data_IF_803347701913
#
_entry.id   IF_803347701913
#
_cell.length_a   1.000
_cell.length_b   1.000
_cell.length_c   1.000
_cell.angle_alpha   90.00
_cell.angle_beta   90.00
_cell.angle_gamma   90.00
#
_symmetry.space_group_name_H-M   'P 1'
#
loop_
_entity.id
_entity.type
_entity.pdbx_description
1 polymer ?
#
# COMPACT_ATOMS: atom_id res chain seq x y z
N UNK A 1 -24.19 4.62 8.18
CA UNK A 1 -24.78 3.82 6.74
C UNK A 1 -23.53 3.10 6.27
N UNK A 2 -23.82 2.10 6.02
CA UNK A 2 -23.07 0.83 5.82
C UNK A 2 -23.31 1.13 4.28
N UNK A 3 -22.14 1.30 3.56
CA UNK A 3 -21.66 1.78 1.70
C UNK A 3 -21.11 0.62 1.45
N UNK A 4 -22.37 -0.85 1.25
CA UNK A 4 -22.28 -1.56 0.22
C UNK A 4 -22.76 -1.36 -1.51
N UNK A 5 -21.33 -1.35 -2.29
CA UNK A 5 -21.48 -1.55 -3.47
C UNK A 5 -21.57 -3.06 -3.97
N UNK A 6 -22.95 -3.36 -4.96
CA UNK A 6 -23.20 -4.46 -5.25
C UNK A 6 -23.32 -4.28 -6.86
N UNK A 7 -22.33 -5.74 -7.17
CA UNK A 7 -22.31 -5.90 -8.43
C UNK A 7 -22.76 -7.44 -8.86
N UNK A 8 -24.11 -7.10 -10.01
CA UNK A 8 -24.32 -8.06 -10.85
C UNK A 8 -23.52 -9.11 -11.91
N UNK A 9 -22.71 -10.09 -11.22
CA UNK A 9 -21.85 -10.55 -12.15
C UNK A 9 -22.41 -12.34 -12.57
N UNK A 10 -22.44 -12.29 -14.28
CA UNK A 10 -22.75 -14.12 -14.37
C UNK A 10 -22.01 -15.19 -13.98
N UNK A 11 -22.34 -16.11 -13.47
CA UNK A 11 -21.86 -17.36 -12.55
C UNK A 11 -20.58 -17.63 -13.39
N UNK A 12 -20.47 -17.49 -15.08
CA UNK A 12 -19.46 -17.90 -15.59
C UNK A 12 -18.01 -16.71 -15.11
N UNK A 13 -18.57 -15.80 -15.07
CA UNK A 13 -17.23 -14.72 -14.98
C UNK A 13 -16.76 -14.79 -13.10
N UNK A 14 -18.18 -15.05 -12.33
CA UNK A 14 -17.58 -15.68 -10.39
C UNK A 14 -16.29 -15.58 -10.14
N UNK A 15 -15.46 -16.76 -10.73
CA UNK A 15 -14.58 -17.27 -10.01
C UNK A 15 -13.30 -16.11 -11.00
N UNK A 16 -13.64 -15.30 -12.17
CA UNK A 16 -12.59 -13.98 -11.67
C UNK A 16 -12.66 -12.91 -11.40
N UNK A 17 -13.62 -12.47 -11.12
CA UNK A 17 -14.39 -11.43 -10.53
C UNK A 17 -14.22 -11.51 -9.04
N UNK A 18 -15.06 -12.22 -8.63
CA UNK A 18 -15.28 -13.00 -7.38
C UNK A 18 -14.28 -12.81 -5.95
N UNK A 19 -13.08 -12.33 -6.38
CA UNK A 19 -11.68 -12.44 -5.80
C UNK A 19 -11.94 -11.12 -4.99
N UNK A 20 -12.63 -9.68 -6.20
CA UNK A 20 -12.43 -8.64 -5.77
C UNK A 20 -13.52 -8.09 -4.91
N UNK A 21 -14.49 -9.24 -4.49
CA UNK A 21 -15.45 -8.75 -3.59
C UNK A 21 -15.71 -9.48 -2.34
N UNK A 22 -15.83 -8.96 -0.85
CA UNK A 22 -16.13 -9.50 0.33
C UNK A 22 -16.58 -10.40 0.65
N UNK A 23 -17.98 -9.99 -0.25
CA UNK A 23 -19.21 -10.50 0.12
C UNK A 23 -20.06 -11.48 -1.21
N UNK A 24 -19.98 -12.55 -1.52
CA UNK A 24 -20.91 -13.18 -2.54
C UNK A 24 -22.31 -13.64 -2.17
N UNK A 25 -23.15 -12.95 -2.83
CA UNK A 25 -24.42 -13.34 -3.07
C UNK A 25 -24.79 -14.54 -4.27
N UNK A 26 -25.23 -15.94 -3.62
CA UNK A 26 -25.81 -16.80 -4.47
C UNK A 26 -26.92 -16.85 -4.39
N UNK A 27 -27.99 -16.18 -6.16
CA UNK A 27 -29.23 -16.21 -6.73
C UNK A 27 -29.74 -17.40 -6.35
N UNK A 28 -30.86 -17.99 -6.22
CA UNK A 28 -31.54 -19.54 -5.93
C UNK A 28 -30.96 -20.15 -7.08
N UNK A 29 -31.20 -20.03 -8.15
CA UNK A 29 -30.81 -20.42 -9.91
C UNK A 29 -29.16 -21.48 -9.20
N UNK A 30 -28.52 -20.71 -8.62
CA UNK A 30 -26.85 -21.38 -8.56
C UNK A 30 -26.56 -21.80 -7.31
N UNK A 31 -27.29 -21.43 -6.65
CA UNK A 31 -27.39 -21.76 -4.48
C UNK A 31 -26.83 -23.29 -4.76
N UNK A 32 -27.04 -24.11 -5.54
CA UNK A 32 -26.18 -25.63 -5.59
C UNK A 32 -24.74 -25.76 -5.75
N UNK A 33 -24.48 -24.60 -6.04
CA UNK A 33 -22.49 -24.12 -6.76
C UNK A 33 -21.94 -23.64 -5.39
N UNK A 34 -22.87 -23.31 -4.23
CA UNK A 34 -22.05 -22.79 -3.22
C UNK A 34 -20.90 -23.64 -2.18
N UNK A 35 -20.68 -25.04 -2.33
CA UNK A 35 -19.41 -25.44 -1.66
C UNK A 35 -18.34 -25.64 -3.04
N UNK A 36 -18.98 -25.68 -3.82
CA UNK A 36 -18.07 -25.15 -4.79
C UNK A 36 -17.03 -24.04 -5.06
N UNK A 37 -18.12 -22.53 -4.53
CA UNK A 37 -17.80 -20.96 -4.30
C UNK A 37 -16.75 -21.02 -3.35
N UNK A 38 -17.41 -21.13 -2.36
CA UNK A 38 -16.51 -22.20 -0.87
C UNK A 38 -15.16 -22.11 -1.13
N UNK A 39 -15.11 -23.21 -1.58
CA UNK A 39 -13.56 -23.97 -2.12
C UNK A 39 -13.00 -22.93 -2.89
N UNK A 40 -13.33 -22.71 -3.86
CA UNK A 40 -12.63 -21.86 -4.39
C UNK A 40 -12.19 -20.32 -4.30
N UNK A 41 -13.35 -20.04 -3.86
CA UNK A 41 -13.07 -17.79 -3.28
C UNK A 41 -12.65 -18.20 -1.93
N UNK A 42 -11.63 -19.20 -1.40
CA UNK A 42 -11.31 -19.28 0.03
C UNK A 42 -11.32 -17.22 1.06
N UNK A 43 -12.21 -17.33 1.67
CA UNK A 43 -11.75 -16.08 3.56
C UNK A 43 -12.84 -15.39 2.65
N UNK A 44 -13.16 -15.82 1.68
CA UNK A 44 -14.22 -14.62 0.93
C UNK A 44 -16.25 -15.02 1.79
N UNK A 45 -16.98 -14.38 2.62
CA UNK A 45 -18.22 -14.44 2.65
C UNK A 45 -19.09 -15.01 1.80
N UNK A 46 -19.97 -15.77 1.68
CA UNK A 46 -20.52 -16.65 0.80
C UNK A 46 -22.22 -16.86 1.55
N UNK A 47 -23.08 -16.21 0.74
CA UNK A 47 -24.84 -17.10 1.09
C UNK A 47 -25.32 -17.32 -0.29
N UNK A 48 -25.74 -17.90 0.42
CA UNK A 48 -27.40 -18.42 -0.51
C UNK A 48 -28.44 -17.32 -0.17
N UNK A 49 -28.81 -16.84 -1.33
CA UNK A 49 -30.32 -16.17 -1.02
C UNK A 49 -31.49 -16.90 -0.72
N UNK A 50 -32.26 -17.14 0.33
CA UNK A 50 -33.32 -17.81 0.09
C UNK A 50 -34.32 -17.43 -1.24
N UNK A 51 -35.14 -18.41 -1.73
CA UNK A 51 -35.73 -18.40 -2.34
C UNK A 51 -36.88 -17.27 -2.50
N UNK A 52 -37.68 -17.61 -1.35
CA UNK A 52 -38.39 -16.21 -0.62
C UNK A 52 -38.32 -15.00 -0.70
N UNK A 53 -36.93 -14.73 -0.55
CA UNK A 53 -36.43 -13.35 -0.41
C UNK A 53 -35.89 -12.67 -1.80
N UNK A 54 -35.29 -13.49 -2.34
CA UNK A 54 -35.29 -13.44 -3.94
C UNK A 54 -36.47 -13.44 -4.79
N UNK A 55 -37.47 -14.22 -4.64
CA UNK A 55 -38.87 -13.36 -5.12
C UNK A 55 -39.77 -12.76 -5.01
N UNK A 56 -39.61 -11.96 -3.91
CA UNK A 56 -40.15 -10.70 -2.87
C UNK A 56 -39.20 -9.53 -3.09
N UNK A 57 -37.99 -9.67 -4.11
CA UNK A 57 -37.11 -8.41 -3.72
C UNK A 57 -36.54 -7.76 -2.21
N UNK A 58 -36.97 -9.12 -1.61
CA UNK A 58 -36.63 -8.12 -0.28
C UNK A 58 -35.45 -7.65 -0.26
N UNK A 59 -34.82 -6.72 -0.33
CA UNK A 59 -33.24 -6.11 -0.22
C UNK A 59 -33.08 -6.08 1.57
N UNK A 60 -33.89 -5.53 1.96
CA UNK A 60 -33.75 -5.87 3.39
C UNK A 60 -33.22 -6.81 4.19
N UNK A 61 -34.29 -7.90 3.73
CA UNK A 61 -33.97 -9.15 4.38
C UNK A 61 -32.40 -9.93 3.87
N UNK A 62 -31.91 -9.11 2.57
CA UNK A 62 -30.47 -9.69 2.22
C UNK A 62 -29.34 -8.69 3.27
N UNK A 63 -30.10 -7.52 3.36
CA UNK A 63 -29.13 -6.64 4.48
C UNK A 63 -28.92 -7.47 5.96
N UNK A 64 -30.25 -7.82 6.35
CA UNK A 64 -30.22 -8.66 7.75
C UNK A 64 -29.61 -9.51 7.67
N UNK A 65 -29.19 -10.61 6.46
CA UNK A 65 -28.73 -11.69 5.94
C UNK A 65 -27.19 -11.18 6.46
N UNK A 66 -26.61 -10.39 5.72
CA UNK A 66 -25.38 -9.91 5.50
C UNK A 66 -24.81 -9.63 6.98
N UNK A 67 -25.68 -9.02 7.92
CA UNK A 67 -25.52 -8.37 9.30
C UNK A 67 -25.56 -9.01 10.07
N UNK A 68 -26.26 -10.10 9.91
CA UNK A 68 -26.13 -11.01 11.21
C UNK A 68 -25.21 -12.21 10.97
N UNK A 69 -24.57 -12.49 10.09
CA UNK A 69 -23.21 -13.10 10.31
C UNK A 69 -22.36 -12.12 10.81
N UNK A 70 -21.66 -12.91 11.48
CA UNK A 70 -20.15 -12.31 12.16
C UNK A 70 -19.32 -12.40 11.11
N UNK A 71 -18.86 -10.42 10.60
CA UNK A 71 -18.08 -10.49 9.74
C UNK A 71 -16.74 -11.01 10.54
N UNK A 72 -15.97 -11.84 10.00
CA UNK A 72 -14.71 -11.96 9.89
C UNK A 72 -14.16 -10.30 10.38
N UNK A 73 -13.69 -9.85 11.66
CA UNK A 73 -13.43 -8.40 11.91
C UNK A 73 -11.85 -7.80 10.95
N UNK A 74 -12.59 -7.76 9.83
CA UNK A 74 -11.12 -6.75 9.24
C UNK A 74 -10.73 -5.84 10.88
N UNK A 75 -9.65 -6.27 10.93
CA UNK A 75 -8.85 -5.76 11.75
C UNK A 75 -8.73 -4.45 11.09
N UNK A 76 -9.64 -3.64 11.74
CA UNK A 76 -9.47 -2.01 11.02
C UNK A 76 -8.01 -2.09 11.92
N UNK A 77 -6.58 -1.63 11.18
CA UNK A 77 -5.59 -1.00 11.97
C UNK A 77 -6.25 0.03 13.36
N UNK A 78 -5.43 -0.34 14.23
CA UNK A 78 -5.61 0.48 15.39
C UNK A 78 -4.89 2.18 14.64
N UNK A 79 -5.59 3.18 14.61
CA UNK A 79 -4.66 4.15 14.20
C UNK A 79 -3.75 4.91 14.84
N UNK A 80 -2.43 5.17 14.95
CA UNK A 80 -1.15 5.38 15.53
C UNK A 80 -2.07 6.84 15.56
N UNK A 81 -1.08 7.28 16.70
CA UNK A 81 -1.07 8.70 16.38
C UNK A 81 -0.69 9.31 15.51
N UNK A 82 -1.12 10.13 14.59
CA UNK A 82 -0.32 11.11 13.80
C UNK A 82 0.85 12.03 13.90
N UNK A 83 2.29 11.12 13.39
CA UNK A 83 3.53 12.00 13.40
C UNK A 83 3.44 13.35 13.96
N UNK A 84 4.91 13.46 14.99
CA UNK A 84 4.66 15.37 14.66
C UNK A 84 5.41 15.72 13.76
N UNK A 85 4.80 16.68 13.39
CA UNK A 85 4.96 17.83 12.49
C UNK A 85 5.49 18.85 13.01
N UNK A 86 6.42 18.83 13.99
CA UNK A 86 6.99 20.18 14.01
C UNK A 86 8.05 20.56 13.45
N UNK A 87 8.52 21.41 13.18
CA UNK A 87 9.68 21.59 12.71
C UNK A 87 9.81 21.13 11.08
N UNK A 88 8.41 21.03 10.19
CA UNK A 88 8.42 20.71 9.24
C UNK A 88 7.41 21.81 8.74
N UNK A 89 8.07 22.90 7.33
CA UNK A 89 7.92 23.95 7.21
C UNK A 89 6.45 23.52 6.19
N UNK A 90 5.40 24.72 6.69
CA UNK A 90 4.30 24.23 5.92
C UNK A 90 3.88 24.70 4.23
N UNK A 91 3.62 23.73 3.47
CA UNK A 91 3.44 23.78 2.00
C UNK A 91 3.05 24.86 1.35
N UNK A 92 2.02 25.97 1.97
CA UNK A 92 1.65 27.53 1.82
C UNK A 92 0.39 27.30 1.02
N UNK A 93 0.44 25.79 0.54
CA UNK A 93 -1.11 25.88 -0.02
C UNK A 93 -1.87 24.18 0.71
N UNK A 94 -2.98 24.23 0.33
CA UNK A 94 -3.77 22.48 1.28
C UNK A 94 -3.13 21.58 -0.04
N UNK A 95 -3.28 20.21 0.22
CA UNK A 95 -2.49 19.46 -0.07
C UNK A 95 -3.05 18.41 0.49
N UNK A 96 -3.80 17.44 -0.64
CA UNK A 96 -4.55 16.25 -0.56
C UNK A 96 -3.22 15.47 -0.66
N UNK A 97 -3.15 14.34 -0.30
CA UNK A 97 -2.33 13.08 0.30
C UNK A 97 -3.15 11.83 0.28
N UNK A 98 -2.83 10.99 -0.76
CA UNK A 98 -3.59 9.75 -1.31
C UNK A 98 -1.89 8.66 -1.06
N UNK A 99 -1.90 7.92 0.10
CA UNK A 99 -1.32 7.14 0.21
C UNK A 99 -1.55 5.44 0.17
N UNK A 100 -1.07 4.81 -0.81
CA UNK A 100 -1.68 3.60 -1.22
C UNK A 100 -0.18 2.05 -0.69
N UNK A 101 -1.10 1.34 0.36
CA UNK A 101 0.21 0.59 0.59
C UNK A 101 -0.52 -0.88 0.39
N UNK A 102 0.39 -1.74 0.11
CA UNK A 102 -0.44 -3.52 0.45
C UNK A 102 0.39 -4.11 1.80
N UNK A 103 -0.70 -4.63 2.41
CA UNK A 103 -0.24 -5.71 3.35
C UNK A 103 -0.83 -7.08 3.20
N UNK A 104 -0.15 -7.99 3.15
CA UNK A 104 -0.59 -9.24 2.65
C UNK A 104 -1.83 -9.42 1.44
N UNK A 105 -2.66 -9.93 1.46
CA UNK A 105 -3.99 -9.54 0.21
C UNK A 105 -4.63 -8.09 0.33
N UNK A 106 -4.34 -7.32 1.44
CA UNK A 106 -5.18 -6.13 1.42
C UNK A 106 -4.19 -4.51 0.46
N UNK A 107 -5.08 -4.24 0.27
CA UNK A 107 -4.76 -2.33 -0.37
C UNK A 107 -5.38 -1.74 0.75
N UNK A 108 -4.55 -0.62 1.09
CA UNK A 108 -5.09 0.29 2.24
C UNK A 108 -4.57 1.40 1.22
N UNK A 109 -5.85 2.54 1.21
CA UNK A 109 -5.58 3.58 0.81
C UNK A 109 -6.12 4.49 1.72
N UNK A 110 -5.18 4.97 2.18
CA UNK A 110 -4.92 6.07 2.89
C UNK A 110 -5.22 7.51 2.49
N UNK A 111 -6.18 8.22 2.94
CA UNK A 111 -5.81 9.74 2.38
C UNK A 111 -6.57 10.89 3.50
N UNK A 112 -5.38 11.84 2.98
CA UNK A 112 -5.76 12.77 4.08
C UNK A 112 -5.23 14.48 3.80
N UNK A 113 -6.01 15.13 4.13
CA UNK A 113 -5.58 16.69 3.43
C UNK A 113 -5.20 17.45 4.72
N UNK A 114 -3.85 18.52 4.80
CA UNK A 114 -3.37 19.07 5.01
C UNK A 114 -3.38 20.39 5.22
N UNK A 115 -3.92 21.44 5.57
CA UNK A 115 -4.21 22.67 5.61
C UNK A 115 -2.67 23.16 5.49
N UNK A 116 -2.03 24.56 4.85
CA UNK A 116 -1.20 25.04 4.84
C UNK A 116 0.03 25.31 5.58
N UNK A 117 -0.26 25.18 7.09
CA UNK A 117 0.37 24.76 8.41
C UNK A 117 0.33 23.41 8.42
N UNK A 118 0.54 22.60 7.76
CA UNK A 118 0.45 21.09 8.20
C UNK A 118 -0.72 20.48 9.16
N UNK A 119 -1.84 21.58 9.57
CA UNK A 119 -2.81 20.73 10.43
C UNK A 119 -3.68 19.98 9.37
N UNK A 120 -4.14 18.74 10.02
CA UNK A 120 -4.98 17.37 9.36
C UNK A 120 -6.15 18.05 9.83
N UNK A 121 -6.57 18.53 8.38
CA UNK A 121 -8.08 18.82 8.25
C UNK A 121 -9.26 17.55 7.74
N UNK A 122 -8.38 16.22 6.93
CA UNK A 122 -9.51 15.26 7.04
C UNK A 122 -8.71 13.99 7.29
N UNK A 123 -9.04 12.71 7.81
CA UNK A 123 -8.28 11.84 7.60
C UNK A 123 -9.08 10.30 7.27
N UNK A 124 -8.71 9.76 6.41
CA UNK A 124 -9.89 8.68 6.06
C UNK A 124 -9.35 7.38 5.65
N UNK A 125 -9.30 5.70 5.61
CA UNK A 125 -8.55 4.99 5.12
C UNK A 125 -10.16 4.38 3.78
N UNK A 126 -9.81 3.76 3.01
CA UNK A 126 -10.33 2.52 2.37
C UNK A 126 -9.59 1.15 2.45
N UNK A 127 -10.18 0.31 2.15
CA UNK A 127 -9.38 -0.86 2.14
C UNK A 127 -10.45 -1.93 1.41
N UNK A 128 -9.02 -2.43 0.44
CA UNK A 128 -9.42 -3.27 -0.90
C UNK A 128 -8.59 -4.41 -1.04
N UNK A 129 -8.99 -5.22 -2.00
CA UNK A 129 -8.26 -6.12 -2.54
C UNK A 129 -7.50 -5.52 -3.62
N UNK A 130 -7.97 -4.75 -3.97
CA UNK A 130 -6.71 -4.51 -5.77
C UNK A 130 -7.44 -2.74 -5.91
N UNK A 131 -6.27 -2.19 -5.99
CA UNK A 131 -6.53 -0.79 -6.59
C UNK A 131 -6.92 -0.96 -8.52
N UNK A 132 -7.63 0.27 -8.77
CA UNK A 132 -7.72 0.94 -9.93
C UNK A 132 -7.91 2.33 -9.88
N UNK A 133 -7.84 3.16 -10.92
CA UNK A 133 -7.94 4.40 -11.34
C UNK A 133 -8.99 5.14 -10.59
N UNK A 134 -10.17 4.22 -10.86
CA UNK A 134 -11.49 4.41 -10.63
C UNK A 134 -11.26 5.04 -8.96
N UNK A 135 -10.83 4.62 -8.06
CA UNK A 135 -10.53 4.69 -6.39
C UNK A 135 -10.02 5.88 -6.05
N UNK A 136 -9.25 6.03 -7.24
CA UNK A 136 -8.50 7.60 -6.85
C UNK A 136 -9.78 8.54 -7.38
N UNK A 137 -10.51 8.08 -8.67
CA UNK A 137 -11.30 9.13 -8.90
C UNK A 137 -12.43 9.73 -7.81
N UNK A 138 -12.85 8.26 -7.18
CA UNK A 138 -13.75 8.56 -6.22
C UNK A 138 -13.49 9.25 -5.30
N UNK A 139 -12.40 9.18 -4.55
CA UNK A 139 -11.62 10.07 -3.66
C UNK A 139 -11.39 11.43 -4.28
N UNK A 140 -10.93 11.68 -4.98
CA UNK A 140 -10.84 13.16 -5.75
C UNK A 140 -12.19 14.00 -6.22
N UNK A 141 -13.00 13.06 -6.82
CA UNK A 141 -14.73 13.92 -6.47
C UNK A 141 -15.00 14.05 -5.23
N UNK A 142 -14.87 13.45 -4.40
CA UNK A 142 -15.72 13.73 -3.38
C UNK A 142 -15.04 14.35 -1.77
N UNK A 143 -13.38 14.29 -1.90
CA UNK A 143 -12.50 15.25 -1.58
C UNK A 143 -12.56 16.91 -1.80
N UNK A 144 -12.51 16.86 -3.24
CA UNK A 144 -12.19 18.37 -3.64
C UNK A 144 -13.39 19.33 -3.80
N UNK A 145 -14.54 18.23 -3.68
CA UNK A 145 -15.67 19.09 -3.65
C UNK A 145 -15.82 19.76 -2.42
N UNK A 146 -15.58 18.80 -1.19
CA UNK A 146 -15.70 19.35 0.94
C UNK A 146 -14.15 20.25 0.98
N UNK A 147 -13.14 20.22 0.03
CA UNK A 147 -11.80 20.95 0.22
C UNK A 147 -11.67 21.35 -0.95
N UNK A 148 -12.19 22.37 -1.53
CA UNK A 148 -12.38 22.95 -2.67
C UNK A 148 -10.92 23.52 -2.55
N UNK A 149 -10.08 24.30 -2.05
CA UNK A 149 -9.10 24.72 -1.70
C UNK A 149 -7.80 23.76 -1.84
N UNK A 150 -7.82 22.74 -2.32
CA UNK A 150 -6.72 21.83 -2.48
C UNK A 150 -6.24 22.23 -3.79
N UNK A 151 -4.96 22.50 -3.87
CA UNK A 151 -4.09 23.17 -4.90
C UNK A 151 -3.50 21.92 -5.38
N UNK A 152 -2.91 21.08 -4.74
CA UNK A 152 -1.74 20.02 -4.88
C UNK A 152 -2.24 18.60 -3.95
N UNK A 153 -2.36 17.67 -4.82
CA UNK A 153 -2.29 16.05 -4.65
C UNK A 153 -1.28 15.21 -4.82
N UNK A 154 -0.72 15.02 -3.44
CA UNK A 154 0.48 13.61 -3.42
C UNK A 154 -0.28 12.19 -3.63
N UNK A 155 0.38 11.03 -4.16
CA UNK A 155 -0.16 9.77 -4.72
C UNK A 155 0.48 8.92 -4.51
N UNK A 156 1.38 8.25 -3.44
CA UNK A 156 1.82 6.76 -3.10
C UNK A 156 1.30 6.14 -3.31
N UNK A 157 2.38 5.23 -3.94
CA UNK A 157 1.93 4.09 -5.14
C UNK A 157 2.78 2.80 -4.84
N UNK A 158 2.47 1.85 -5.21
CA UNK A 158 3.18 0.69 -4.90
C UNK A 158 3.75 0.59 -6.71
N UNK A 159 5.03 -0.07 -6.87
CA UNK A 159 5.37 -0.28 -8.15
C UNK A 159 6.17 0.77 -8.65
N UNK A 160 6.63 0.45 -9.78
CA UNK A 160 7.56 1.67 -10.74
C UNK A 160 7.19 2.64 -10.89
N UNK A 161 7.43 3.97 -10.92
CA UNK A 161 7.02 5.27 -10.69
C UNK A 161 8.13 5.76 -11.56
N UNK A 162 7.55 6.35 -12.44
CA UNK A 162 8.63 7.03 -13.46
C UNK A 162 8.09 8.36 -14.05
N UNK A 163 8.39 9.38 -13.97
CA UNK A 163 7.82 10.90 -14.61
C UNK A 163 6.49 11.11 -14.55
N UNK A 164 5.20 10.30 -13.58
CA UNK A 164 4.17 10.53 -13.54
C UNK A 164 3.21 8.98 -13.94
N UNK A 165 4.06 7.97 -14.27
CA UNK A 165 3.93 7.16 -14.91
C UNK A 165 3.89 5.93 -13.93
N UNK A 166 3.14 5.17 -13.92
CA UNK A 166 2.56 3.92 -12.66
C UNK A 166 2.69 2.25 -13.78
N UNK A 167 3.92 1.66 -13.08
CA UNK A 167 3.84 0.14 -13.73
C UNK A 167 3.87 -0.42 -12.07
N UNK A 168 2.72 -1.63 -12.20
CA UNK A 168 1.57 -2.27 -11.08
C UNK A 168 1.10 -3.20 -11.75
N UNK A 169 1.92 -3.84 -12.79
CA UNK A 169 0.77 -4.72 -13.75
C UNK A 169 -0.14 -5.86 -12.91
N UNK A 170 -0.16 -6.17 -11.47
CA UNK A 170 -1.23 -6.87 -11.12
C UNK A 170 -2.15 -6.03 -10.67
N UNK A 171 -2.02 -4.85 -10.95
CA UNK A 171 -3.46 -3.71 -10.58
C UNK A 171 -3.74 -3.61 -11.69
N UNK A 172 -3.38 -3.80 -13.25
CA UNK A 172 -3.76 -3.64 -14.43
C UNK A 172 -3.09 -1.27 -14.60
N UNK A 173 -2.29 -1.87 -13.77
CA UNK A 173 -1.44 -0.19 -14.48
C UNK A 173 0.29 -0.60 -15.16
N UNK A 174 0.20 -0.70 -16.55
CA UNK A 174 1.22 -1.03 -17.55
C UNK A 174 1.69 0.74 -18.20
N UNK A 175 2.39 1.02 -17.73
CA UNK A 175 3.47 2.32 -17.91
C UNK A 175 2.56 3.24 -17.95
N UNK A 176 1.00 3.47 -17.08
CA UNK A 176 0.02 4.42 -17.38
C UNK A 176 0.54 5.47 -16.40
N UNK A 177 -0.06 6.24 -17.69
CA UNK A 177 0.58 7.83 -17.35
C UNK A 177 -0.39 8.52 -16.88
N UNK A 178 -0.80 8.18 -15.21
CA UNK A 178 -1.48 8.70 -14.00
C UNK A 178 -1.42 10.39 -14.00
N UNK A 179 -0.63 10.86 -14.46
CA UNK A 179 -0.43 12.42 -14.27
C UNK A 179 -1.27 12.99 -15.51
N UNK A 180 -0.88 13.03 -16.73
CA UNK A 180 -1.74 12.85 -17.58
C UNK A 180 -3.21 12.61 -17.63
N UNK A 181 -3.37 11.83 -16.93
CA UNK A 181 -4.82 11.47 -17.13
C UNK A 181 -5.42 12.00 -15.75
N UNK A 182 -5.34 12.28 -14.62
CA UNK A 182 -5.37 13.17 -13.97
C UNK A 182 -5.81 14.31 -14.50
N UNK A 183 -4.68 15.04 -14.94
CA UNK A 183 -4.39 16.46 -15.63
C UNK A 183 -5.61 16.70 -16.13
N UNK A 184 -6.29 15.76 -16.89
CA UNK A 184 -7.19 15.96 -18.06
C UNK A 184 -8.38 16.09 -17.51
N UNK A 185 -8.81 15.88 -16.14
CA UNK A 185 -10.15 15.70 -15.21
C UNK A 185 -9.89 17.01 -14.41
N UNK A 186 -8.71 17.36 -13.82
CA UNK A 186 -8.38 17.67 -12.48
C UNK A 186 -7.50 19.07 -12.67
N UNK A 187 -7.66 20.08 -11.87
CA UNK A 187 -6.74 21.39 -12.25
C UNK A 187 -5.70 21.31 -11.43
N UNK A 188 -5.57 20.35 -9.96
CA UNK A 188 -4.70 20.16 -8.92
C UNK A 188 -3.34 20.30 -10.16
N UNK A 189 -2.46 20.27 -8.82
CA UNK A 189 -0.33 19.55 -9.61
C UNK A 189 -0.86 18.56 -8.79
N UNK A 190 -0.26 17.32 -9.61
CA UNK A 190 -0.05 16.20 -9.13
C UNK A 190 1.17 15.90 -8.83
N UNK A 191 1.66 15.05 -7.78
CA UNK A 191 2.97 14.71 -7.51
C UNK A 191 2.93 13.36 -7.28
N UNK A 192 3.11 12.33 -7.84
CA UNK A 192 3.01 10.85 -8.27
C UNK A 192 4.74 10.25 -7.72
N UNK A 193 4.72 9.44 -6.14
CA UNK A 193 5.68 8.53 -5.97
C UNK A 193 5.66 7.12 -5.19
N UNK A 194 6.68 6.50 -5.70
CA UNK A 194 6.61 5.09 -4.82
C UNK A 194 6.58 5.00 -3.17
N UNK A 195 5.69 4.07 -2.79
CA UNK A 195 5.35 4.14 -1.43
C UNK A 195 6.38 3.86 -1.09
N UNK A 196 7.22 2.94 -0.65
CA UNK A 196 8.70 2.91 0.01
C UNK A 196 9.57 4.27 -0.71
N UNK A 197 9.85 4.53 -1.15
CA UNK A 197 10.62 5.93 -1.33
C UNK A 197 9.87 7.47 -0.28
N UNK A 198 8.49 6.98 -0.57
CA UNK A 198 7.32 7.98 0.44
C UNK A 198 7.67 7.91 2.41
N UNK A 199 7.75 6.53 2.35
CA UNK A 199 8.00 6.05 3.99
C UNK A 199 9.83 6.69 4.27
N UNK A 200 10.76 5.98 3.20
CA UNK A 200 12.44 6.53 3.59
C UNK A 200 11.88 8.19 3.86
N UNK A 201 11.57 8.83 3.19
CA UNK A 201 11.73 10.18 3.30
C UNK A 201 10.77 10.74 4.36
N UNK A 202 9.61 10.23 4.78
CA UNK A 202 8.52 10.58 6.08
C UNK A 202 9.37 10.29 7.38
N UNK A 203 10.29 9.32 7.51
CA UNK A 203 10.88 8.20 8.28
C UNK A 203 11.92 9.34 8.47
N UNK A 204 13.07 10.19 7.92
CA UNK A 204 14.17 10.71 7.72
C UNK A 204 13.63 12.09 8.15
N UNK A 205 12.68 12.56 7.54
CA UNK A 205 12.06 14.08 7.60
C UNK A 205 11.46 13.90 9.54
N UNK A 206 11.05 13.03 9.79
CA UNK A 206 10.67 13.00 11.55
C UNK A 206 12.09 12.67 12.47
N UNK A 207 12.80 12.24 12.32
CA UNK A 207 14.12 12.08 12.76
C UNK A 207 15.43 13.09 12.87
N UNK A 208 15.32 13.34 11.33
CA UNK A 208 16.85 14.06 11.39
C UNK A 208 18.08 13.75 11.93
N UNK A 209 18.22 12.65 12.50
CA UNK A 209 18.82 11.64 13.00
C UNK A 209 20.65 11.21 12.47
N UNK A 210 19.84 10.88 11.08
CA UNK A 210 20.82 10.08 10.23
C UNK A 210 21.32 10.78 8.73
N UNK A 211 22.31 10.76 8.24
CA UNK A 211 22.88 11.63 7.00
C UNK A 211 22.12 10.67 5.88
N UNK A 212 22.38 8.93 5.99
CA UNK A 212 21.92 8.33 4.90
C UNK A 212 21.05 7.26 5.70
N UNK A 213 19.91 6.52 5.39
CA UNK A 213 19.56 5.86 5.75
C UNK A 213 18.69 4.95 4.06
N UNK A 214 18.21 3.45 4.69
CA UNK A 214 17.31 3.01 3.34
C UNK A 214 16.22 2.02 4.45
N UNK A 215 15.13 2.25 4.09
CA UNK A 215 13.84 1.55 4.27
C UNK A 215 13.79 0.23 3.32
N UNK A 216 13.07 -0.86 3.73
CA UNK A 216 13.17 -1.95 3.02
C UNK A 216 11.69 -2.52 3.44
N UNK A 217 10.79 -2.85 2.44
CA UNK A 217 9.33 -3.61 2.95
C UNK A 217 9.59 -4.67 1.83
N UNK A 218 9.63 -6.06 2.60
CA UNK A 218 9.37 -7.02 2.21
C UNK A 218 7.85 -7.81 2.26
N UNK A 219 7.45 -7.73 1.34
CA UNK A 219 5.80 -8.36 1.32
C UNK A 219 5.13 -9.80 1.53
N UNK A 220 4.56 -10.09 2.22
CA UNK A 220 3.96 -11.28 2.58
C UNK A 220 3.50 -11.82 1.22
N UNK A 221 3.83 -13.19 1.00
CA UNK A 221 2.93 -13.80 -0.34
C UNK A 221 3.52 -12.37 -1.67
N UNK A 222 4.70 -12.03 -1.74
CA UNK A 222 4.28 -10.99 -2.47
C UNK A 222 5.94 -10.76 -3.59
N UNK A 223 6.17 -9.71 -4.25
CA UNK A 223 7.38 -9.90 -4.73
C UNK A 223 8.66 -9.82 -4.14
N UNK A 224 9.62 -9.37 -5.04
CA UNK A 224 10.97 -9.04 -4.03
C UNK A 224 10.68 -7.81 -3.30
N UNK A 225 11.46 -7.56 -2.76
CA UNK A 225 11.56 -6.20 -1.66
C UNK A 225 12.08 -5.50 -2.18
N UNK A 226 10.84 -3.72 -1.92
CA UNK A 226 11.59 -2.62 -2.33
C UNK A 226 12.26 -1.97 -1.36
N UNK A 227 12.90 -1.52 -2.13
CA UNK A 227 13.65 -0.40 -0.88
C UNK A 227 13.89 1.18 -1.37
N UNK A 228 13.44 2.00 -0.32
CA UNK A 228 13.30 3.51 -0.76
C UNK A 228 14.68 4.11 0.32
N UNK A 229 15.90 4.66 -0.27
CA UNK A 229 17.26 4.97 0.14
C UNK A 229 17.59 6.80 -0.06
N UNK A 230 17.60 7.17 1.07
CA UNK A 230 17.80 8.16 1.53
C UNK A 230 19.63 8.46 1.55
N UNK A 231 20.56 9.21 0.96
CA UNK A 231 21.66 9.45 0.98
C UNK A 231 21.94 11.05 1.28
N UNK A 232 22.33 11.66 2.00
CA UNK A 232 23.06 12.92 2.47
C UNK A 232 21.99 13.54 2.30
N UNK A 233 20.76 13.60 2.95
CA UNK A 233 19.36 14.07 2.89
C UNK A 233 18.48 13.90 1.67
N UNK A 234 18.99 13.20 0.78
CA UNK A 234 18.48 13.18 -0.81
C UNK A 234 17.88 11.52 -1.03
N UNK A 235 16.80 11.87 -1.91
CA UNK A 235 15.95 10.34 -2.18
C UNK A 235 16.81 10.48 -3.46
N UNK A 236 17.37 8.70 -3.10
CA UNK A 236 17.80 8.17 -4.66
C UNK A 236 17.00 7.29 -5.80
N UNK A 237 16.25 8.19 -6.58
CA UNK A 237 15.65 7.75 -7.42
C UNK A 237 16.46 6.86 -8.57
N UNK A 238 17.12 7.24 -8.95
CA UNK A 238 18.24 6.61 -10.12
C UNK A 238 17.20 7.68 -11.28
N UNK A 239 18.45 7.38 -12.76
CA UNK A 239 17.95 7.85 -13.91
C UNK A 239 16.59 7.51 -14.03
N UNK A 240 16.17 6.25 -13.96
CA UNK A 240 14.74 5.63 -14.42
C UNK A 240 14.15 5.31 -13.49
N UNK A 241 14.16 6.00 -12.45
CA UNK A 241 13.52 6.13 -10.78
C UNK A 241 13.33 3.98 -10.93
N UNK A 242 14.37 3.35 -10.81
CA UNK A 242 14.20 1.88 -10.72
C UNK A 242 15.11 1.71 -9.38
N UNK A 243 16.14 2.48 -9.02
CA UNK A 243 16.83 2.39 -7.73
C UNK A 243 15.92 2.20 -6.46
N UNK A 244 16.48 0.97 -6.24
CA UNK A 244 15.55 0.42 -5.12
C UNK A 244 14.53 -1.11 -5.63
N UNK A 245 14.63 -1.22 -7.02
CA UNK A 245 13.67 -2.13 -7.11
C UNK A 245 15.24 -3.65 -7.21
N UNK A 246 14.72 -4.19 -6.37
CA UNK A 246 15.63 -5.24 -6.25
C UNK A 246 15.22 -6.65 -6.71
N UNK A 247 14.17 -6.82 -7.33
CA UNK A 247 13.56 -7.70 -8.23
C UNK A 247 14.56 -7.67 -9.55
N UNK A 248 15.10 -6.88 -9.84
CA UNK A 248 16.45 -6.58 -10.90
C UNK A 248 18.03 -7.31 -10.38
N UNK A 249 18.27 -7.16 -8.69
CA UNK A 249 19.21 -7.93 -8.30
C UNK A 249 19.74 -9.33 -8.98
N UNK A 250 20.63 -9.63 -9.42
CA UNK A 250 21.18 -11.29 -9.52
C UNK A 250 21.33 -11.90 -8.31
N UNK A 251 21.82 -11.13 -7.27
CA UNK A 251 21.32 -11.36 -5.28
C UNK A 251 20.33 -12.10 -4.79
N UNK A 252 19.25 -10.97 -5.64
CA UNK A 252 17.99 -11.26 -4.61
C UNK A 252 16.72 -11.95 -5.54
N UNK A 253 17.31 -12.26 -6.97
CA UNK A 253 16.45 -13.05 -7.89
C UNK A 253 16.52 -14.63 -7.76
N UNK A 254 14.94 -15.10 -6.92
CA UNK A 254 14.86 -16.15 -7.06
C UNK A 254 13.84 -16.71 -7.68
N UNK A 255 13.78 -17.95 -8.32
CA UNK A 255 12.98 -18.66 -9.02
C UNK A 255 11.22 -18.84 -8.23
N UNK A 256 11.35 -19.20 -7.08
CA UNK A 256 10.68 -18.90 -6.39
C UNK A 256 10.47 -18.22 -5.37
N UNK A 257 10.86 -16.49 -5.49
CA UNK A 257 10.59 -15.51 -4.30
C UNK A 257 9.27 -15.57 -3.49
N UNK A 258 8.22 -15.74 -4.84
CA UNK A 258 6.82 -15.96 -4.21
C UNK A 258 6.73 -16.75 -2.74
N UNK A 259 7.04 -18.08 -2.97
CA UNK A 259 7.08 -19.23 -2.01
C UNK A 259 7.66 -18.99 -0.96
N UNK A 260 9.02 -18.50 -1.11
CA UNK A 260 9.94 -18.23 0.04
C UNK A 260 9.16 -16.76 0.89
N UNK A 261 8.63 -15.54 0.36
CA UNK A 261 7.67 -14.80 1.11
C UNK A 261 6.93 -15.73 1.29
N UNK A 262 6.13 -16.40 1.45
CA UNK A 262 5.23 -16.94 2.36
C UNK A 262 5.39 -17.43 3.58
N UNK A 263 6.58 -17.68 4.21
CA UNK A 263 7.14 -18.45 5.42
C UNK A 263 8.12 -17.46 6.17
N UNK A 264 8.05 -17.08 7.38
CA UNK A 264 9.03 -16.33 8.28
C UNK A 264 10.67 -16.72 7.77
N UNK A 265 11.47 -18.44 7.48
CA UNK A 265 12.56 -18.52 6.99
C UNK A 265 12.71 -17.62 5.55
N UNK A 266 11.35 -17.88 4.81
CA UNK A 266 11.71 -17.62 3.34
C UNK A 266 12.14 -15.98 3.55
N UNK A 267 10.79 -15.31 4.09
CA UNK A 267 11.23 -14.01 4.54
C UNK A 267 12.32 -13.21 4.83
N UNK A 268 12.86 -14.07 5.80
CA UNK A 268 14.40 -13.83 6.90
C UNK A 268 15.16 -13.73 5.54
N UNK A 269 15.60 -15.19 5.17
CA UNK A 269 16.58 -15.08 3.90
C UNK A 269 16.63 -13.67 2.75
N UNK A 270 15.64 -13.82 1.89
CA UNK A 270 15.08 -12.65 1.55
C UNK A 270 15.50 -11.04 1.61
N UNK A 271 15.30 -10.79 3.56
CA UNK A 271 16.02 -9.38 4.12
C UNK A 271 16.89 -9.52 3.95
N UNK A 272 17.92 -10.90 4.45
CA UNK A 272 19.29 -11.05 4.58
C UNK A 272 19.97 -10.64 3.44
N UNK A 273 20.02 -11.14 2.66
CA UNK A 273 20.03 -10.89 0.91
C UNK A 273 20.14 -9.27 0.48
N UNK A 274 18.84 -8.88 0.58
CA UNK A 274 18.51 -7.33 0.38
C UNK A 274 19.33 -6.29 1.32
N UNK A 275 19.39 -6.52 2.57
CA UNK A 275 20.29 -5.40 3.16
C UNK A 275 21.57 -5.99 2.61
N UNK A 276 22.00 -7.13 3.03
CA UNK A 276 23.90 -7.15 2.53
C UNK A 276 23.96 -6.28 1.03
N UNK A 277 23.27 -6.74 0.10
CA UNK A 277 23.12 -5.71 -1.11
C UNK A 277 23.21 -4.42 -0.83
N UNK A 278 21.87 -3.57 -0.11
CA UNK A 278 21.81 -2.23 0.03
C UNK A 278 22.89 -2.23 1.09
N UNK A 279 23.95 -2.57 2.08
CA UNK A 279 24.67 -2.13 2.66
C UNK A 279 26.57 -1.85 1.72
N UNK A 280 26.28 -2.88 0.30
CA UNK A 280 27.55 -3.19 -0.05
C UNK A 280 27.43 -1.99 -1.37
N UNK A 281 26.37 -1.33 -1.48
CA UNK A 281 26.25 -0.64 -2.24
C UNK A 281 26.34 0.91 -1.90
N UNK A 282 24.97 1.33 -1.12
CA UNK A 282 24.76 2.87 -0.40
C UNK A 282 25.80 2.70 1.09
N UNK A 283 26.06 1.98 1.52
CA UNK A 283 26.59 1.86 3.19
C UNK A 283 25.97 3.04 3.88
N UNK A 284 24.35 2.50 4.28
CA UNK A 284 23.88 3.38 5.27
C UNK A 284 24.17 3.33 6.38
N UNK A 285 23.76 4.66 7.38
CA UNK A 285 24.00 4.38 8.90
C UNK A 285 22.73 3.83 9.64
N UNK A 286 21.70 3.73 8.77
CA UNK A 286 20.64 2.95 9.41
C UNK A 286 19.66 1.92 8.62
N UNK A 287 19.12 0.96 8.77
CA UNK A 287 18.03 0.50 7.71
C UNK A 287 17.23 0.07 8.55
N UNK A 288 16.01 0.53 8.05
CA UNK A 288 14.69 0.36 8.82
C UNK A 288 14.09 -0.72 7.80
N UNK A 289 13.62 -1.45 8.05
CA UNK A 289 12.83 -2.88 7.79
C UNK A 289 11.50 -3.44 8.23
N UNK A 290 10.45 -3.49 7.23
CA UNK A 290 9.39 -4.03 7.32
C UNK A 290 9.08 -5.30 6.88
N UNK A 291 8.69 -6.23 7.34
CA UNK A 291 8.04 -7.16 6.85
C UNK A 291 7.04 -8.03 8.06
N UNK A 292 5.48 -8.49 7.11
CA UNK A 292 4.54 -8.67 8.36
C UNK A 292 4.65 -10.28 9.32
N UNK A 293 6.24 -10.90 8.73
CA UNK A 293 6.33 -12.16 9.22
C UNK A 293 7.73 -12.26 10.10
N UNK A 294 8.11 -11.05 9.81
CA UNK A 294 9.47 -10.56 11.15
C UNK A 294 9.35 -9.86 12.08
N UNK A 295 9.59 -10.86 13.35
CA UNK A 295 9.78 -9.27 14.16
C UNK A 295 10.44 -9.32 14.91
N UNK A 296 11.96 -9.70 14.04
CA UNK A 296 13.35 -9.62 15.40
C UNK A 296 14.04 -9.01 14.81
N UNK A 297 14.77 -7.60 14.88
CA UNK A 297 15.61 -7.03 14.30
C UNK A 297 16.86 -8.00 14.46
N UNK A 298 16.97 -8.56 15.76
CA UNK A 298 18.34 -9.41 15.71
C UNK A 298 18.51 -10.72 14.88
N UNK A 299 17.26 -11.65 14.39
CA UNK A 299 17.67 -12.50 13.54
C UNK A 299 17.87 -11.82 12.40
N UNK A 300 17.02 -10.97 11.34
CA UNK A 300 17.66 -9.97 10.46
C UNK A 300 19.06 -9.38 9.95
N UNK A 301 19.70 -8.95 11.18
CA UNK A 301 21.20 -9.12 11.40
C UNK A 301 22.13 -10.29 11.37
N UNK A 302 21.43 -11.57 12.21
CA UNK A 302 22.36 -12.43 11.76
C UNK A 302 22.05 -13.34 10.50
N UNK A 303 21.46 -12.96 10.13
CA UNK A 303 21.10 -13.51 8.40
C UNK A 303 21.76 -13.15 7.73
N UNK A 304 21.48 -11.13 7.68
CA UNK A 304 22.54 -10.24 7.20
C UNK A 304 24.18 -10.51 7.25
N UNK A 305 24.61 -10.75 8.53
CA UNK A 305 26.11 -11.46 8.85
C UNK A 305 26.31 -12.76 8.11
N UNK A 306 25.54 -13.74 7.32
CA UNK A 306 26.00 -14.66 6.41
C UNK A 306 26.54 -14.59 5.13
N UNK A 307 26.26 -13.08 4.56
CA UNK A 307 27.13 -12.30 3.51
C UNK A 307 27.63 -11.48 3.33
N UNK A 308 27.98 -10.97 4.89
CA UNK A 308 29.26 -9.92 5.57
C UNK A 308 29.42 -9.61 6.73
N UNK A 309 31.08 -9.07 6.65
CA UNK A 309 31.04 -9.66 8.17
C UNK A 309 30.64 -8.20 9.06
N UNK A 310 29.87 -8.58 10.29
CA UNK A 310 29.45 -8.13 11.18
C UNK A 310 29.42 -6.51 11.71
N UNK A 311 31.01 -6.68 11.55
CA UNK A 311 31.59 -5.26 11.78
C UNK A 311 31.51 -3.92 10.69
N UNK A 312 30.59 -4.42 9.43
CA UNK A 312 29.96 -3.49 8.49
C UNK A 312 28.47 -3.88 8.24
N UNK A 313 27.94 -4.32 9.54
CA UNK A 313 25.95 -3.91 9.79
C UNK A 313 26.30 -2.64 10.40
N UNK A 314 24.94 -1.82 9.84
CA UNK A 314 24.40 -0.57 10.61
C UNK A 314 23.48 -0.80 10.94
N UNK A 315 22.95 0.16 12.09
CA UNK A 315 21.69 -0.16 12.68
C UNK A 315 20.96 -0.64 12.15
N UNK A 316 19.95 -0.94 12.52
CA UNK A 316 18.39 -2.01 11.77
C UNK A 316 17.69 -1.97 13.15
N UNK A 317 16.43 -1.38 12.32
CA UNK A 317 15.28 -1.30 13.16
C UNK A 317 13.96 -1.54 12.57
N UNK A 318 13.11 -2.24 13.14
CA UNK A 318 11.48 -2.82 13.14
C UNK A 318 11.02 -1.40 12.65
N UNK A 319 10.16 -1.19 11.53
CA UNK A 319 9.52 0.04 11.73
C UNK A 319 7.72 -0.47 10.96
N UNK A 320 7.19 -0.22 12.04
CA UNK A 320 5.64 -0.57 12.50
C UNK A 320 4.89 0.55 11.93
N UNK A 321 4.91 1.63 11.95
CA UNK A 321 3.52 2.76 11.56
C UNK A 321 3.80 3.56 10.20
N UNK A 322 3.81 2.59 9.30
CA UNK A 322 3.75 3.02 7.65
C UNK A 322 3.38 3.86 7.30
N UNK A 323 2.27 3.67 7.36
CA UNK A 323 0.97 5.10 7.02
C UNK A 323 1.26 6.11 7.38
N UNK A 324 1.50 6.17 8.75
CA UNK A 324 2.03 7.44 8.99
C UNK A 324 3.27 8.29 7.97
N UNK A 325 3.92 7.42 8.14
CA UNK A 325 5.70 7.67 7.38
C UNK A 325 5.41 7.80 5.69
N UNK A 326 4.71 6.94 5.24
CA UNK A 326 3.95 7.05 4.00
C UNK A 326 3.43 8.46 3.39
N UNK A 327 1.89 9.01 4.53
CA UNK A 327 1.46 10.52 4.38
C UNK A 327 2.28 11.13 4.77
N UNK A 328 3.05 11.20 5.63
CA UNK A 328 4.05 12.31 6.00
C UNK A 328 5.09 12.32 4.78
N UNK A 329 5.74 11.47 4.09
CA UNK A 329 6.60 11.53 3.07
C UNK A 329 6.16 12.17 1.64
N UNK A 330 4.61 11.61 1.35
CA UNK A 330 4.28 11.98 0.38
C UNK A 330 4.20 13.75 0.10
N UNK A 331 3.47 14.02 1.75
CA UNK A 331 2.89 15.68 1.67
C UNK A 331 4.59 15.81 1.76
N UNK A 332 6.04 15.75 2.17
CA UNK A 332 6.82 16.63 1.97
C UNK A 332 7.45 16.55 0.53
N UNK A 333 7.63 16.03 0.04
CA UNK A 333 7.40 15.54 -1.54
C UNK A 333 6.67 16.43 -2.59
N UNK A 334 5.49 16.63 -1.99
CA UNK A 334 4.38 17.92 -2.31
C UNK A 334 4.87 19.37 -1.81
N UNK A 335 5.30 19.64 -1.15
CA UNK A 335 6.18 20.72 -0.50
C UNK A 335 7.26 20.87 -1.68
N UNK A 336 8.42 20.01 -1.74
CA UNK A 336 9.34 20.47 -2.33
C UNK A 336 9.12 20.70 -3.94
N UNK A 337 8.24 20.03 -4.57
CA UNK A 337 7.68 20.44 -5.86
C UNK A 337 7.32 21.56 -5.82
N UNK A 338 6.49 22.37 -4.38
CA UNK A 338 5.80 23.12 -4.98
C UNK A 338 6.65 25.12 -5.24
#
# INVERSE_FOLDING_TARGET
>A
TLDYVFVAVPYRDLFTVGQNYDIILLAPQISFEYAKVQKILKGKQVFRIPNLVFAKYDAGAVFRMIQNHPKEKVEKRVPLAPLSLEGIEGGHVQILVIAVIRTGERVYIDYRVYDKDNTILYDNEIIKYKIAVADIYDILDTVLVRFPQVEMVGISMPGIINEGKVSLLQHGFDDFDLIANLTERYHQKFVVENDVNCIAVGYYASQKEYASLCFILQPKAGYASGVGSIFKGQLIKGHHHIAGEVQYSPLSRHDDTIELSKTPEGCLKLMGETCASVISILDPELILVSCELLVSEDEIKKEASHYMPDKYLPEMKLLENLREYNLLGQMILCIEEN
#
